data_IF_132289626820
#
_entry.id   IF_132289626820
#
_cell.length_a   1.000
_cell.length_b   1.000
_cell.length_c   1.000
_cell.angle_alpha   90.00
_cell.angle_beta   90.00
_cell.angle_gamma   90.00
#
_symmetry.space_group_name_H-M   'P 1'
#
loop_
_entity.id
_entity.type
_entity.pdbx_description
1 polymer ?
#
# COMPACT_ATOMS: atom_id res chain seq x y z
N UNK A 1 -8.67 -36.47 -55.38
CA UNK A 1 -8.18 -35.49 -55.31
C UNK A 1 -8.47 -35.04 -53.51
N UNK A 2 -7.28 -34.14 -53.43
CA UNK A 2 -7.00 -33.62 -52.25
C UNK A 2 -7.35 -32.65 -51.89
N UNK A 3 -8.71 -32.39 -50.93
CA UNK A 3 -9.08 -30.78 -50.56
C UNK A 3 -7.99 -30.64 -48.94
N UNK A 4 -6.85 -30.13 -49.20
CA UNK A 4 -5.65 -29.58 -47.90
C UNK A 4 -6.16 -28.15 -47.86
N UNK A 5 -7.19 -27.54 -46.51
CA UNK A 5 -7.34 -25.76 -46.78
C UNK A 5 -7.40 -25.86 -45.46
N UNK A 6 -6.52 -25.80 -44.33
CA UNK A 6 -6.27 -25.02 -43.32
C UNK A 6 -7.53 -24.39 -42.42
N UNK A 7 -7.96 -24.86 -41.47
CA UNK A 7 -8.06 -24.66 -40.17
C UNK A 7 -7.47 -23.27 -39.72
N UNK A 8 -7.67 -22.33 -39.95
CA UNK A 8 -6.77 -21.00 -39.25
C UNK A 8 -7.77 -21.01 -37.24
N UNK A 9 -6.95 -21.79 -36.79
CA UNK A 9 -7.36 -21.39 -35.06
C UNK A 9 -6.71 -20.42 -34.64
N UNK A 10 -7.90 -19.07 -34.70
CA UNK A 10 -7.10 -17.76 -33.83
C UNK A 10 -7.49 -17.79 -32.40
N UNK A 11 -6.14 -18.42 -31.07
CA UNK A 11 -5.82 -18.09 -30.13
C UNK A 11 -6.00 -16.78 -29.62
N UNK A 12 -7.14 -16.28 -29.19
CA UNK A 12 -7.55 -15.28 -28.28
C UNK A 12 -6.57 -15.14 -27.18
N UNK A 13 -5.47 -14.45 -26.93
CA UNK A 13 -5.07 -14.47 -25.65
C UNK A 13 -5.79 -12.95 -24.99
N UNK A 14 -6.34 -14.16 -24.58
CA UNK A 14 -7.30 -12.86 -22.94
C UNK A 14 -5.69 -12.59 -21.91
N UNK A 15 -5.32 -11.31 -21.91
CA UNK A 15 -4.80 -10.92 -20.85
C UNK A 15 -5.27 -9.81 -19.70
N UNK A 16 -5.13 -11.40 -18.99
CA UNK A 16 -5.28 -10.81 -17.96
C UNK A 16 -4.61 -10.14 -16.75
N UNK A 17 -5.19 -8.67 -17.15
CA UNK A 17 -4.04 -8.22 -16.18
C UNK A 17 -4.64 -8.03 -14.64
N UNK A 18 -3.12 -8.57 -14.12
CA UNK A 18 -3.25 -9.07 -12.76
C UNK A 18 -4.59 -7.72 -11.73
N UNK A 19 -5.26 -8.13 -11.44
CA UNK A 19 -6.18 -6.66 -10.80
C UNK A 19 -5.17 -6.59 -9.00
N UNK A 20 -5.57 -5.22 -8.93
CA UNK A 20 -4.30 -4.85 -8.02
C UNK A 20 -5.59 -5.19 -6.93
N UNK A 21 -5.25 -6.16 -5.73
CA UNK A 21 -6.01 -6.30 -4.20
C UNK A 21 -5.97 -5.26 -3.58
N UNK A 22 -7.28 -4.66 -3.44
CA UNK A 22 -7.20 -3.47 -1.81
C UNK A 22 -7.70 -4.68 -1.01
N UNK A 23 -7.05 -4.68 0.34
CA UNK A 23 -7.85 -5.63 1.60
C UNK A 23 -8.01 -4.46 2.71
N UNK A 24 -9.15 -4.12 3.18
CA UNK A 24 -9.12 -3.53 4.33
C UNK A 24 -8.86 -4.57 5.86
N UNK A 25 -8.32 -4.25 6.67
CA UNK A 25 -7.75 -4.79 7.60
C UNK A 25 -7.78 -3.51 8.98
N UNK A 26 -7.81 -4.37 9.99
CA UNK A 26 -8.14 -3.82 11.52
C UNK A 26 -7.06 -4.49 12.37
N UNK A 27 -6.20 -3.36 12.69
CA UNK A 27 -5.24 -3.58 14.06
C UNK A 27 -6.08 -3.88 15.44
N UNK A 28 -6.35 -4.47 16.17
CA UNK A 28 -7.06 -4.96 17.44
C UNK A 28 -6.03 -4.17 18.79
N UNK A 29 -4.84 -4.21 18.57
CA UNK A 29 -4.07 -3.85 19.78
C UNK A 29 -3.86 -2.04 19.52
N UNK A 30 -4.09 -1.53 18.52
CA UNK A 30 -3.83 -0.03 18.31
C UNK A 30 -5.24 0.59 17.76
N UNK A 31 -5.97 0.09 17.29
CA UNK A 31 -7.22 0.29 17.02
C UNK A 31 -7.80 0.95 15.65
N UNK A 32 -6.87 0.39 14.96
CA UNK A 32 -6.48 1.10 13.74
C UNK A 32 -7.62 0.47 12.62
N UNK A 33 -8.24 0.95 11.61
CA UNK A 33 -8.33 0.25 10.21
C UNK A 33 -7.70 1.15 9.17
N UNK A 34 -7.26 0.71 8.18
CA UNK A 34 -5.98 0.59 7.23
C UNK A 34 -6.38 -0.55 6.03
N UNK A 35 -6.41 0.53 5.42
CA UNK A 35 -5.84 -0.76 3.82
C UNK A 35 -4.82 -0.69 3.07
N UNK A 36 -4.44 -2.07 2.80
CA UNK A 36 -3.59 -2.25 1.42
C UNK A 36 -3.74 -2.82 0.53
N UNK A 37 -3.35 -1.74 -0.39
CA UNK A 37 -2.81 -2.34 -1.92
C UNK A 37 -1.76 -2.63 -2.69
N UNK A 38 -1.14 -4.04 -2.91
CA UNK A 38 -0.43 -4.19 -3.47
C UNK A 38 -0.35 -3.87 -4.92
N UNK A 39 0.41 -3.30 -5.43
CA UNK A 39 0.92 -2.68 -6.40
C UNK A 39 1.88 -3.62 -7.39
N UNK A 40 2.42 -4.46 -6.63
CA UNK A 40 3.67 -5.30 -6.82
C UNK A 40 4.51 -6.01 -6.03
N UNK A 41 5.04 -6.99 -6.48
CA UNK A 41 6.23 -7.53 -5.14
C UNK A 41 6.95 -6.00 -4.61
N UNK A 42 6.94 -6.13 -3.22
CA UNK A 42 7.81 -4.72 -2.45
C UNK A 42 7.31 -3.36 -2.52
N UNK A 43 6.20 -3.47 -3.48
CA UNK A 43 5.30 -2.23 -4.28
C UNK A 43 4.20 -1.96 -3.40
N UNK A 44 3.50 -1.51 -2.49
CA UNK A 44 2.40 -1.25 -1.37
C UNK A 44 1.88 0.44 -1.79
N UNK A 45 0.77 0.21 -1.96
CA UNK A 45 -0.58 1.62 -1.38
C UNK A 45 -0.90 1.09 0.09
N UNK A 46 -0.49 2.52 1.06
CA UNK A 46 -1.19 2.09 2.06
C UNK A 46 -1.69 3.20 2.26
N UNK A 47 -3.02 2.92 3.37
CA UNK A 47 -4.08 4.18 3.78
C UNK A 47 -4.52 4.09 5.14
N UNK A 48 -4.11 4.56 6.13
CA UNK A 48 -5.01 4.26 7.52
C UNK A 48 -5.77 5.45 7.54
N UNK A 49 -6.77 5.11 8.12
CA UNK A 49 -8.60 5.71 8.52
C UNK A 49 -7.82 6.68 9.37
N UNK A 50 -8.55 7.90 8.86
CA UNK A 50 -8.38 9.10 9.90
C UNK A 50 -9.04 8.77 10.97
N UNK A 51 -9.09 9.08 12.30
CA UNK A 51 -9.24 9.29 13.52
C UNK A 51 -9.46 10.55 14.19
N UNK A 52 -9.75 10.73 15.98
CA UNK A 52 -9.47 11.54 16.82
C UNK A 52 -7.50 11.81 16.61
N UNK A 53 -7.65 13.11 17.21
CA UNK A 53 -6.15 13.75 16.67
C UNK A 53 -5.06 12.59 17.68
N UNK A 54 -5.45 12.27 18.73
CA UNK A 54 -4.86 11.26 19.97
C UNK A 54 -4.33 9.99 19.51
N UNK A 55 -4.98 9.57 18.10
CA UNK A 55 -4.92 8.26 17.68
C UNK A 55 -4.47 8.44 16.09
N UNK A 56 -4.07 9.99 15.71
CA UNK A 56 -3.27 10.56 14.95
C UNK A 56 -1.44 10.16 15.03
N UNK A 57 -1.04 9.97 16.27
CA UNK A 57 0.19 9.91 16.70
C UNK A 57 -0.01 8.41 16.19
N UNK A 58 -0.45 7.29 16.62
CA UNK A 58 -0.93 5.88 16.94
C UNK A 58 -0.77 5.46 15.36
N UNK A 59 -1.43 6.47 14.42
CA UNK A 59 -1.52 6.29 13.14
C UNK A 59 -0.39 6.41 12.19
N UNK A 60 0.28 7.30 12.92
CA UNK A 60 2.02 7.34 12.23
C UNK A 60 2.81 6.49 12.32
N UNK A 61 3.05 5.70 13.57
CA UNK A 61 4.14 4.82 14.45
C UNK A 61 3.03 3.46 13.72
N UNK A 62 1.94 3.41 13.76
CA UNK A 62 1.50 2.10 12.75
C UNK A 62 2.05 2.08 12.11
N UNK A 63 1.52 3.01 10.56
CA UNK A 63 2.30 2.90 9.43
C UNK A 63 4.02 2.16 9.19
N UNK A 64 4.87 3.09 9.92
CA UNK A 64 5.79 2.76 10.10
C UNK A 64 6.35 1.06 10.37
N UNK A 65 5.80 0.67 11.79
CA UNK A 65 5.71 -0.62 12.22
C UNK A 65 4.98 -1.50 11.18
N UNK A 66 4.06 -1.34 10.52
CA UNK A 66 3.58 -2.15 9.65
C UNK A 66 4.41 -2.19 8.35
N UNK A 67 4.96 -1.23 7.81
CA UNK A 67 5.87 -1.27 6.86
C UNK A 67 7.16 -2.08 7.32
N UNK A 68 7.75 -1.82 8.30
CA UNK A 68 8.80 -2.78 8.76
C UNK A 68 8.03 -4.16 8.46
N UNK A 69 6.84 -4.67 9.11
CA UNK A 69 6.50 -5.92 9.03
C UNK A 69 6.62 -6.46 7.21
N UNK A 70 6.17 -5.92 6.72
CA UNK A 70 5.42 -5.66 5.14
C UNK A 70 7.06 -6.23 4.12
N UNK A 71 7.92 -5.23 4.56
CA UNK A 71 9.82 -5.14 4.41
C UNK A 71 10.53 -6.42 5.22
N UNK A 72 9.25 -7.30 5.76
CA UNK A 72 10.72 -8.13 7.02
C UNK A 72 11.56 -7.54 7.30
N UNK A 73 11.81 -6.60 7.90
CA UNK A 73 12.72 -5.73 8.48
C UNK A 73 13.79 -5.37 7.34
N UNK A 74 13.32 -5.49 6.35
CA UNK A 74 14.81 -4.99 5.38
C UNK A 74 14.12 -3.44 5.48
N UNK A 75 15.29 -3.05 4.18
CA UNK A 75 15.60 -1.18 3.89
C UNK A 75 13.85 -0.93 3.01
N UNK A 76 13.76 0.00 3.72
CA UNK A 76 12.40 0.14 2.84
C UNK A 76 11.96 1.95 2.82
N UNK A 77 11.69 2.32 1.51
CA UNK A 77 11.32 3.97 1.28
C UNK A 77 9.71 4.20 1.53
N UNK A 78 9.27 4.63 2.55
CA UNK A 78 7.79 5.09 2.76
C UNK A 78 8.03 6.53 2.56
N UNK A 79 7.09 6.81 1.56
CA UNK A 79 6.62 8.24 1.55
C UNK A 79 4.71 8.49 1.24
N UNK A 80 5.12 9.65 2.46
CA UNK A 80 3.85 10.16 2.44
C UNK A 80 3.28 11.06 1.25
N UNK A 81 2.14 10.63 1.09
CA UNK A 81 1.57 11.50 0.09
C UNK A 81 -0.11 12.40 0.62
N UNK A 82 -0.44 12.34 1.95
CA UNK A 82 -1.58 12.87 2.42
C UNK A 82 -1.71 12.58 3.54
N UNK A 83 -2.49 13.26 4.42
CA UNK A 83 -3.06 13.41 5.36
C UNK A 83 -2.33 13.54 7.02
N UNK A 84 -0.65 14.13 6.81
CA UNK A 84 0.17 14.04 7.48
C UNK A 84 -0.40 15.36 8.15
N UNK A 85 -0.43 15.33 9.64
CA UNK A 85 -1.29 16.81 10.34
C UNK A 85 -0.02 17.21 10.79
N UNK A 86 -0.39 18.76 10.67
CA UNK A 86 0.56 19.58 11.51
C UNK A 86 0.27 20.02 12.73
N UNK A 87 1.68 20.09 13.94
CA UNK A 87 1.41 20.06 15.04
C UNK A 87 0.62 21.71 15.83
N UNK A 88 -0.37 21.70 15.28
CA UNK A 88 -1.15 23.01 15.76
C UNK A 88 -1.53 22.94 17.01
N UNK A 89 -1.67 24.06 17.70
CA UNK A 89 -2.49 24.22 18.63
C UNK A 89 -3.86 23.14 19.00
N UNK A 90 -4.38 22.73 19.81
CA UNK A 90 -5.81 21.93 20.21
C UNK A 90 -6.55 23.47 19.88
N UNK A 91 -7.36 22.78 18.56
CA UNK A 91 -8.31 23.58 18.17
C UNK A 91 -9.65 23.72 19.41
N UNK A 92 -9.88 25.35 19.58
CA UNK A 92 -11.09 25.58 20.17
C UNK A 92 -12.83 25.55 19.77
N UNK A 93 -12.70 25.06 18.71
CA UNK A 93 -13.79 24.24 17.92
C UNK A 93 -13.80 23.22 16.94
N UNK A 94 -15.08 22.21 16.75
CA UNK A 94 -15.12 21.09 16.05
C UNK A 94 -14.12 21.15 14.86
N UNK A 95 -12.81 20.59 14.09
CA UNK A 95 -11.70 20.40 13.53
C UNK A 95 -13.09 19.70 12.01
N UNK A 96 -12.87 19.82 11.03
CA UNK A 96 -13.58 18.99 9.71
C UNK A 96 -12.64 17.74 9.59
N UNK A 97 -13.42 16.82 9.21
CA UNK A 97 -13.18 15.48 9.10
C UNK A 97 -11.58 15.35 8.71
N UNK A 98 -10.70 14.72 9.25
CA UNK A 98 -9.47 14.67 8.66
C UNK A 98 -9.29 13.43 7.58
N UNK A 99 -8.43 13.67 6.61
CA UNK A 99 -8.24 13.03 5.43
C UNK A 99 -7.33 11.62 6.17
N UNK A 100 -7.31 10.66 5.39
CA UNK A 100 -6.60 9.31 5.75
C UNK A 100 -5.45 9.65 5.30
N UNK A 101 -4.28 8.89 6.67
CA UNK A 101 -2.83 9.17 6.01
C UNK A 101 -2.70 7.57 5.06
N UNK A 102 -1.77 8.69 3.95
CA UNK A 102 -1.26 7.52 2.98
C UNK A 102 0.07 7.25 2.43
N UNK A 103 0.14 6.55 2.02
CA UNK A 103 1.92 6.48 2.07
C UNK A 103 1.76 5.24 0.79
N UNK A 104 3.04 5.43 0.20
CA UNK A 104 3.48 4.72 -0.57
C UNK A 104 4.55 3.93 -0.68
N UNK A 105 4.68 3.01 0.04
CA UNK A 105 5.62 1.55 0.66
C UNK A 105 6.72 0.89 -0.92
N UNK A 106 7.82 1.34 -0.28
CA UNK A 106 8.82 0.23 -1.49
C UNK A 106 10.04 -0.43 -0.73
N UNK A 107 9.92 -1.42 -0.47
CA UNK A 107 10.76 -2.49 -0.17
C UNK A 107 12.48 -2.38 -0.77
N UNK A 108 12.84 -2.18 -0.25
CA UNK A 108 14.28 -2.23 -1.14
C UNK A 108 14.60 -3.59 -0.08
N UNK A 109 15.25 -4.75 -1.88
CA UNK A 109 15.65 -5.67 -1.86
C UNK A 109 17.33 -5.34 -1.60
N UNK A 110 18.24 -6.04 -1.05
CA UNK A 110 19.76 -5.73 -1.25
C UNK A 110 20.01 -6.88 -2.18
N UNK A 111 19.96 -6.09 -3.65
CA UNK A 111 20.67 -6.62 -4.39
C UNK A 111 22.36 -7.20 -4.18
N UNK A 112 22.80 -8.49 -3.24
CA UNK A 112 23.99 -8.37 -3.15
C UNK A 112 24.89 -8.29 -4.50
N UNK A 113 24.83 -7.01 -5.12
CA UNK A 113 25.98 -6.97 -6.30
C UNK A 113 27.23 -7.57 -5.98
N UNK A 114 27.62 -8.94 -7.01
CA UNK A 114 29.17 -9.43 -6.38
C UNK A 114 29.96 -8.59 -6.71
N UNK A 115 31.15 -8.21 -6.05
CA UNK A 115 32.18 -7.55 -6.27
C UNK A 115 32.79 -8.54 -6.76
N UNK A 116 33.38 -7.90 -7.98
CA UNK A 116 34.14 -8.25 -8.74
C UNK A 116 35.99 -8.33 -8.63
#
# INVERSE_FOLDING_TARGET
MKFFSLLLLVVSFCSFSAQKKTERLYDFDHKVFYQETRVSDGHYLLAVEADSYDHFEKQSVFLLRYAAKLCRSSQFSLVFETGVQEFKALPTHPRPYQPSLTATLQCLSLKIEPVN
#
